data_IF_813674426057
#
_entry.id   IF_813674426057
#
_cell.length_a   1.000
_cell.length_b   1.000
_cell.length_c   1.000
_cell.angle_alpha   90.00
_cell.angle_beta   90.00
_cell.angle_gamma   90.00
#
_symmetry.space_group_name_H-M   'P 1'
#
loop_
_entity.id
_entity.type
_entity.pdbx_description
1 polymer ?
#
# COMPACT_ATOMS: atom_id res chain seq x y z
N UNK A 1 -3.22 -39.50 0.90
CA UNK A 1 -3.39 -38.43 -0.03
C UNK A 1 -3.39 -37.10 1.28
N UNK A 2 -2.38 -36.65 1.21
CA UNK A 2 -2.04 -35.10 2.24
C UNK A 2 -3.13 -34.19 1.87
N UNK A 3 -3.79 -33.93 2.67
CA UNK A 3 -4.82 -32.67 3.05
C UNK A 3 -4.14 -31.72 2.25
N UNK A 4 -4.78 -30.90 1.02
CA UNK A 4 -4.46 -29.34 0.68
C UNK A 4 -5.53 -28.64 1.09
N UNK A 5 -5.50 -27.90 2.36
CA UNK A 5 -5.87 -27.03 3.09
C UNK A 5 -5.67 -25.68 1.61
N UNK A 6 -6.90 -25.75 1.09
CA UNK A 6 -6.53 -24.67 -0.10
C UNK A 6 -6.74 -23.06 0.29
N UNK A 7 -6.29 -22.40 -0.25
CA UNK A 7 -5.86 -20.73 -0.33
C UNK A 7 -7.08 -20.07 -0.44
N UNK A 8 -7.82 -19.79 0.60
CA UNK A 8 -9.29 -19.39 1.19
C UNK A 8 -9.15 -18.30 1.08
N UNK A 9 -8.38 -17.17 0.22
CA UNK A 9 -8.50 -16.00 -0.09
C UNK A 9 -9.19 -15.58 -1.24
N UNK A 10 -9.59 -14.20 -1.66
CA UNK A 10 -10.60 -13.94 -2.23
C UNK A 10 -9.64 -13.53 -3.51
N UNK A 11 -10.46 -14.13 -4.93
CA UNK A 11 -9.73 -13.68 -6.14
C UNK A 11 -10.33 -13.02 -6.56
N UNK A 12 -9.76 -11.91 -7.69
CA UNK A 12 -10.77 -10.72 -7.82
C UNK A 12 -11.02 -11.21 -9.75
N UNK A 13 -10.53 -12.55 -9.79
CA UNK A 13 -11.23 -12.83 -11.45
C UNK A 13 -10.23 -11.81 -12.26
N UNK A 14 -9.10 -11.19 -11.93
CA UNK A 14 -8.68 -10.55 -13.25
C UNK A 14 -7.47 -11.11 -14.64
N UNK A 15 -7.95 -10.60 -15.24
CA UNK A 15 -6.61 -11.43 -16.39
C UNK A 15 -5.53 -11.23 -16.46
N UNK A 16 -5.04 -11.86 -17.11
CA UNK A 16 -3.40 -12.60 -17.10
C UNK A 16 -2.32 -11.34 -16.94
N UNK A 17 -2.91 -10.19 -17.45
CA UNK A 17 -2.36 -8.70 -17.83
C UNK A 17 -2.40 -7.85 -16.43
N UNK A 18 -3.66 -7.60 -16.24
CA UNK A 18 -3.98 -7.20 -15.30
C UNK A 18 -3.30 -7.62 -13.56
N UNK A 19 -3.46 -9.05 -13.67
CA UNK A 19 -2.30 -9.48 -12.51
C UNK A 19 -1.35 -9.07 -12.43
N UNK A 20 -0.70 -8.80 -13.44
CA UNK A 20 1.11 -8.82 -13.81
C UNK A 20 1.28 -7.05 -13.22
N UNK A 21 0.09 -6.62 -14.00
CA UNK A 21 0.32 -4.94 -13.58
C UNK A 21 -0.16 -4.41 -12.04
N UNK A 22 -0.92 -5.05 -11.52
CA UNK A 22 -1.36 -4.97 -9.92
C UNK A 22 0.14 -5.78 -8.80
N UNK A 23 0.71 -6.81 -9.56
CA UNK A 23 1.96 -7.24 -9.04
C UNK A 23 3.13 -6.30 -8.93
N UNK A 24 2.96 -5.54 -9.87
CA UNK A 24 4.15 -4.37 -10.67
C UNK A 24 3.83 -3.19 -9.31
N UNK A 25 3.16 -2.79 -9.27
CA UNK A 25 2.37 -1.54 -8.75
C UNK A 25 2.50 -2.26 -6.87
N UNK A 26 2.69 -3.22 -6.59
CA UNK A 26 2.78 -3.44 -4.99
C UNK A 26 3.85 -4.01 -4.87
N UNK A 27 5.51 -4.49 -5.78
CA UNK A 27 6.74 -4.42 -5.60
C UNK A 27 7.08 -3.01 -5.56
N UNK A 28 6.45 -2.30 -6.51
CA UNK A 28 6.71 -0.39 -6.44
C UNK A 28 6.53 0.04 -5.29
N UNK A 29 5.13 -0.40 -4.51
CA UNK A 29 4.47 0.07 -3.12
C UNK A 29 5.85 -0.20 -1.59
N UNK A 30 6.32 -1.55 -1.66
CA UNK A 30 7.49 -1.99 -1.11
C UNK A 30 8.52 -1.53 -1.12
N UNK A 31 9.00 -0.99 -2.37
CA UNK A 31 9.96 -0.58 -2.35
C UNK A 31 10.19 1.14 -2.17
N UNK A 32 8.96 1.64 -2.16
CA UNK A 32 8.83 3.05 -1.38
C UNK A 32 8.77 2.86 -0.33
N UNK A 33 8.16 1.82 0.49
CA UNK A 33 8.21 1.47 2.08
C UNK A 33 9.42 1.63 2.78
N UNK A 34 10.10 0.93 1.90
CA UNK A 34 11.88 0.15 2.02
C UNK A 34 12.80 2.03 1.68
N UNK A 35 12.18 2.67 1.09
CA UNK A 35 12.84 3.93 0.90
C UNK A 35 12.77 4.87 2.15
N UNK A 36 10.99 4.95 2.19
CA UNK A 36 10.67 5.52 3.48
C UNK A 36 11.32 5.41 4.61
N UNK A 37 11.81 3.98 5.38
CA UNK A 37 12.25 3.58 6.07
C UNK A 37 13.70 3.97 6.39
N UNK A 38 14.45 4.01 5.07
CA UNK A 38 15.75 4.47 4.78
C UNK A 38 15.98 6.32 5.19
N UNK A 39 15.39 6.86 4.83
CA UNK A 39 14.93 8.16 4.89
C UNK A 39 14.49 8.63 6.17
N UNK A 40 13.87 8.24 6.96
CA UNK A 40 13.50 8.45 8.24
C UNK A 40 14.41 8.13 9.00
N UNK A 41 15.50 6.92 8.88
CA UNK A 41 16.50 6.68 9.60
C UNK A 41 17.76 7.45 9.02
N UNK A 42 17.93 8.40 8.15
CA UNK A 42 19.08 9.35 7.90
C UNK A 42 18.30 10.52 8.81
N UNK A 43 16.97 11.15 9.11
CA UNK A 43 16.44 12.14 9.52
C UNK A 43 15.85 13.04 8.16
N UNK A 44 15.70 12.56 7.52
CA UNK A 44 15.51 12.85 5.74
C UNK A 44 13.53 12.40 5.56
N UNK A 45 13.05 13.51 6.71
CA UNK A 45 12.05 13.57 6.92
C UNK A 45 11.09 14.04 5.72
N UNK A 46 11.46 15.41 5.21
CA UNK A 46 10.94 16.06 4.03
C UNK A 46 10.83 15.16 2.63
N UNK A 47 11.92 14.16 2.12
CA UNK A 47 11.91 13.45 1.29
C UNK A 47 11.31 12.34 1.76
N UNK A 48 11.29 11.73 2.71
CA UNK A 48 10.36 10.71 3.15
C UNK A 48 9.18 10.75 2.63
N UNK A 49 8.59 12.26 3.12
CA UNK A 49 7.15 12.36 2.85
C UNK A 49 6.93 12.82 1.17
N UNK A 50 8.18 13.16 0.95
CA UNK A 50 7.97 13.13 -1.10
C UNK A 50 7.14 12.02 -1.50
N UNK A 51 8.12 11.00 -0.88
CA UNK A 51 8.11 9.52 -1.30
C UNK A 51 6.28 8.98 -0.88
N UNK A 52 6.14 9.05 0.49
CA UNK A 52 4.86 8.66 0.83
C UNK A 52 3.51 9.33 -0.46
N UNK A 53 3.64 10.50 -0.78
CA UNK A 53 2.85 10.88 -1.61
C UNK A 53 2.99 10.91 -2.44
N UNK A 54 4.17 10.57 -3.31
CA UNK A 54 4.32 10.03 -5.00
C UNK A 54 4.19 9.29 -5.09
N UNK A 55 4.62 8.17 -4.28
CA UNK A 55 4.85 6.51 -4.61
C UNK A 55 3.70 5.54 -4.06
N UNK A 56 3.10 6.45 -2.69
CA UNK A 56 2.44 5.59 -2.00
C UNK A 56 0.88 6.28 -2.15
N UNK A 57 0.81 7.40 -2.01
CA UNK A 57 -0.82 8.44 -1.65
C UNK A 57 -1.60 8.02 -2.69
N UNK A 58 -2.91 8.72 -2.41
CA UNK A 58 -4.01 8.42 -3.45
C UNK A 58 -4.03 9.64 -4.92
N UNK A 59 -3.01 9.56 -5.48
CA UNK A 59 -3.22 10.34 -7.27
C UNK A 59 -4.58 10.04 -7.47
N UNK A 60 -4.53 11.26 -8.72
CA UNK A 60 -5.79 10.97 -9.56
C UNK A 60 -5.45 9.77 -10.41
N UNK A 61 -4.66 9.10 -10.70
CA UNK A 61 -4.59 7.67 -11.38
C UNK A 61 -4.64 6.67 -10.36
N UNK A 62 -4.22 6.58 -9.22
CA UNK A 62 -4.58 5.51 -8.16
C UNK A 62 -5.90 5.60 -8.01
N UNK A 63 -6.50 6.69 -7.60
CA UNK A 63 -7.92 6.94 -7.37
C UNK A 63 -8.57 6.31 -8.69
N UNK A 64 -8.31 6.70 -10.10
CA UNK A 64 -9.04 5.94 -10.83
C UNK A 64 -9.09 4.81 -11.16
N UNK A 65 -7.70 4.10 -11.05
CA UNK A 65 -7.12 2.60 -10.68
C UNK A 65 -8.03 2.05 -10.08
N UNK A 66 -8.25 2.66 -8.38
CA UNK A 66 -9.43 1.63 -7.99
C UNK A 66 -10.39 1.51 -8.21
N UNK A 67 -11.07 2.57 -8.51
CA UNK A 67 -12.26 2.54 -9.27
C UNK A 67 -12.52 1.77 -10.56
N UNK A 68 -11.44 0.69 -11.01
CA UNK A 68 -11.90 0.25 -11.96
C UNK A 68 -11.87 -1.51 -11.32
N UNK A 69 -11.59 -1.55 -9.93
CA UNK A 69 -12.27 -3.29 -9.37
C UNK A 69 -13.63 -3.43 -8.82
N UNK A 70 -14.13 -4.02 -9.34
CA UNK A 70 -15.37 -4.18 -9.45
C UNK A 70 -16.11 -5.12 -7.94
N UNK A 71 -15.07 -5.45 -6.94
CA UNK A 71 -15.06 -6.02 -5.81
C UNK A 71 -14.87 -4.68 -4.97
N UNK A 72 -16.07 -4.42 -3.99
CA UNK A 72 -16.08 -3.40 -2.79
C UNK A 72 -15.07 -3.06 -1.82
N UNK A 73 -15.22 -4.33 -1.54
CA UNK A 73 -14.11 -4.56 -0.41
C UNK A 73 -12.69 -4.50 -0.61
N UNK A 74 -12.04 -4.47 -2.24
CA UNK A 74 -10.61 -4.74 -2.14
C UNK A 74 -10.44 -2.87 -2.36
N UNK A 75 -11.88 -2.23 -3.55
CA UNK A 75 -11.40 -1.33 -3.84
C UNK A 75 -11.52 -0.04 -2.67
N UNK A 76 -12.03 -0.46 -1.41
CA UNK A 76 -12.25 0.43 -0.43
C UNK A 76 -11.19 0.41 0.32
N UNK A 77 -10.42 -0.92 0.74
CA UNK A 77 -9.29 -1.33 0.75
C UNK A 77 -8.29 -0.50 0.47
N UNK A 78 -7.96 -0.46 -1.32
CA UNK A 78 -7.13 0.32 -1.79
C UNK A 78 -7.34 1.53 -1.65
N UNK A 79 -8.39 1.98 -2.06
CA UNK A 79 -8.35 3.90 -1.72
C UNK A 79 -7.91 4.59 -0.03
N UNK A 80 -8.58 3.04 1.00
CA UNK A 80 -7.66 3.86 2.43
C UNK A 80 -6.55 3.71 2.70
N UNK A 81 -5.40 2.66 1.89
CA UNK A 81 -4.13 2.55 2.08
C UNK A 81 -3.82 3.99 1.27
N UNK A 82 -4.08 4.04 -0.02
CA UNK A 82 -3.56 4.93 -0.75
C UNK A 82 -3.17 6.95 0.07
N UNK A 83 -5.02 6.71 0.81
CA UNK A 83 -5.08 8.01 1.67
C UNK A 83 -4.31 7.92 3.25
N UNK A 84 -4.00 6.71 3.10
CA UNK A 84 -3.20 6.53 4.80
C UNK A 84 -1.94 6.54 4.63
N UNK A 85 -1.08 6.76 3.31
CA UNK A 85 0.15 7.19 2.93
C UNK A 85 -0.01 8.73 2.73
N UNK A 86 -0.63 9.25 2.40
CA UNK A 86 -0.81 10.82 2.35
C UNK A 86 -0.92 11.32 4.00
N UNK A 87 -1.65 10.40 4.66
CA UNK A 87 -1.53 10.65 6.09
C UNK A 87 -0.35 10.76 6.84
N UNK A 88 0.46 9.51 6.26
CA UNK A 88 1.98 9.26 6.58
C UNK A 88 2.87 10.23 5.99
N UNK A 89 2.63 11.12 4.66
CA UNK A 89 3.15 11.94 4.46
C UNK A 89 3.11 12.98 4.92
N UNK A 90 2.03 13.70 5.64
CA UNK A 90 1.85 14.52 6.46
C UNK A 90 2.37 14.67 7.70
N UNK A 91 2.44 13.16 8.58
CA UNK A 91 2.69 13.21 9.34
C UNK A 91 4.62 13.30 10.14
N UNK A 92 5.32 13.01 8.70
CA UNK A 92 6.25 12.66 8.54
C UNK A 92 6.93 14.30 8.42
N UNK A 93 6.23 15.38 8.08
CA UNK A 93 6.74 16.81 8.09
C UNK A 93 6.92 17.45 9.61
N UNK A 94 6.11 16.50 10.51
CA UNK A 94 6.41 17.08 12.00
C UNK A 94 7.67 16.60 12.26
N UNK A 95 8.77 15.94 11.76
CA UNK A 95 9.77 15.28 12.01
C UNK A 95 9.83 14.57 13.41
N UNK A 96 8.94 13.89 13.48
CA UNK A 96 8.79 13.24 14.98
C UNK A 96 8.74 11.62 14.63
N UNK A 97 10.01 11.21 15.35
CA UNK A 97 10.12 9.55 14.71
C UNK A 97 8.99 8.55 15.38
N UNK A 98 8.88 8.87 16.37
CA UNK A 98 7.51 8.10 17.16
C UNK A 98 6.15 8.21 16.34
N UNK A 99 6.06 9.56 15.91
CA UNK A 99 4.58 9.72 14.94
C UNK A 99 4.99 9.25 13.77
N UNK A 100 5.96 9.05 12.96
CA UNK A 100 6.11 8.91 12.03
C UNK A 100 6.32 7.14 11.79
N UNK A 101 6.89 6.46 12.75
CA UNK A 101 6.96 5.20 12.50
C UNK A 101 5.53 4.73 13.64
N UNK A 102 4.62 4.85 14.13
CA UNK A 102 3.19 4.84 14.19
C UNK A 102 2.43 5.33 12.90
N UNK A 103 2.52 6.06 12.11
CA UNK A 103 1.84 5.93 10.88
C UNK A 103 2.55 5.22 9.85
N UNK A 104 3.64 4.78 9.74
CA UNK A 104 4.44 3.59 8.63
C UNK A 104 3.62 2.32 9.18
N UNK A 105 3.62 1.94 10.15
CA UNK A 105 2.56 0.90 10.87
C UNK A 105 1.36 0.68 10.55
N UNK A 106 0.56 2.11 10.65
CA UNK A 106 -1.13 2.13 9.90
C UNK A 106 -0.83 1.45 8.36
N UNK A 107 0.26 2.43 7.73
CA UNK A 107 0.03 2.44 6.69
C UNK A 107 0.42 0.57 5.90
N UNK A 108 1.05 0.42 7.08
CA UNK A 108 1.63 -1.21 5.91
C UNK A 108 1.02 -2.49 6.72
N UNK A 109 -0.06 -1.82 7.71
CA UNK A 109 -0.88 -3.17 8.27
C UNK A 109 -2.25 -3.14 7.18
N UNK A 110 -2.21 -2.30 6.24
CA UNK A 110 -3.09 -2.47 4.96
C UNK A 110 -2.55 -3.59 4.02
N UNK A 111 -1.26 -3.93 3.98
CA UNK A 111 -0.54 -4.43 2.98
C UNK A 111 -0.74 -5.86 3.66
N UNK A 112 -0.47 -6.21 5.20
CA UNK A 112 -1.18 -7.34 6.21
C UNK A 112 -2.69 -7.55 5.26
N UNK A 113 -3.36 -6.71 5.67
CA UNK A 113 -5.19 -6.90 5.23
C UNK A 113 -5.47 -7.18 4.20
N UNK A 114 -4.80 -6.61 3.24
CA UNK A 114 -4.74 -7.00 1.75
C UNK A 114 -4.06 -8.45 1.37
N UNK A 115 -3.01 -8.94 1.89
CA UNK A 115 -2.56 -10.00 1.87
C UNK A 115 -3.47 -11.45 2.50
N UNK A 116 -3.96 -11.03 3.36
CA UNK A 116 -4.54 -12.02 4.03
C UNK A 116 -5.68 -12.47 3.62
N UNK A 117 -6.79 -11.56 3.60
CA UNK A 117 -8.22 -11.29 2.55
C UNK A 117 -7.74 -11.62 0.82
N UNK A 118 -7.34 -10.85 0.29
CA UNK A 118 -7.35 -11.27 -1.21
C UNK A 118 -5.95 -11.82 -2.15
N UNK A 119 -6.15 -12.45 -3.03
CA UNK A 119 -5.16 -13.11 -3.90
C UNK A 119 -5.24 -12.84 -5.65
N UNK A 120 -4.48 -13.30 -6.23
CA UNK A 120 -4.18 -13.16 -7.65
C UNK A 120 -3.10 -14.18 -7.93
#
# INVERSE_FOLDING_TARGET
MMNQTGDSRISLGLGPEQKQHQLANMRSHLKAVQSIIGLISAEQFDEASKVAHNQLGLTPEMEQMCNMFTNDDFKSLGLAFHQSADDLGEVLKSKNLNHSLKALHTTMNYCISCHATFRQ
#
